data_IF_124706342706
#
_entry.id   IF_124706342706
#
_cell.length_a   1.000
_cell.length_b   1.000
_cell.length_c   1.000
_cell.angle_alpha   90.00
_cell.angle_beta   90.00
_cell.angle_gamma   90.00
#
_symmetry.space_group_name_H-M   'P 1'
#
loop_
_entity.id
_entity.type
_entity.pdbx_description
1 polymer ?
#
# COMPACT_ATOMS: atom_id res chain seq x y z
N UNK A 1 -41.69 1.56 1.51
CA UNK A 1 -40.17 1.66 1.32
C UNK A 1 -39.34 0.41 1.65
N UNK A 2 -38.93 -0.30 0.52
CA UNK A 2 -38.08 -1.46 1.02
C UNK A 2 -36.74 -0.78 1.53
N UNK A 3 -36.57 -1.30 2.68
CA UNK A 3 -34.74 -0.90 2.81
C UNK A 3 -34.07 -2.03 2.00
N UNK A 4 -33.49 -1.46 1.04
CA UNK A 4 -32.34 -2.40 0.53
C UNK A 4 -30.90 -1.97 1.43
N UNK A 5 -31.17 -3.24 1.92
CA UNK A 5 -29.83 -4.14 2.83
C UNK A 5 -28.94 -4.11 2.15
N UNK A 6 -27.98 -3.18 2.57
CA UNK A 6 -26.42 -2.83 2.30
C UNK A 6 -25.71 -4.34 2.39
N UNK A 7 -25.59 -4.94 1.33
CA UNK A 7 -24.33 -6.16 1.23
C UNK A 7 -23.20 -5.70 1.64
N UNK A 8 -23.39 -5.67 2.52
CA UNK A 8 -21.67 -5.47 3.58
C UNK A 8 -20.81 -6.35 2.67
N UNK A 9 -19.80 -5.91 2.16
CA UNK A 9 -18.83 -6.58 1.24
C UNK A 9 -18.16 -7.64 2.45
N UNK A 10 -17.60 -8.96 1.94
CA UNK A 10 -16.86 -9.57 3.16
C UNK A 10 -15.80 -8.92 3.99
N UNK A 11 -15.95 -9.42 4.83
CA UNK A 11 -14.44 -8.20 5.63
C UNK A 11 -12.92 -9.08 5.14
N UNK A 12 -11.97 -8.75 4.73
CA UNK A 12 -10.93 -10.13 4.26
C UNK A 12 -10.33 -10.02 6.11
N UNK A 13 -10.37 -9.28 6.42
CA UNK A 13 -9.46 -9.17 8.13
C UNK A 13 -10.48 -8.30 8.99
N UNK A 14 -10.33 -8.84 10.64
CA UNK A 14 -11.01 -8.19 11.75
C UNK A 14 -10.92 -6.58 11.43
N UNK A 15 -11.99 -6.10 11.94
CA UNK A 15 -12.31 -4.30 11.53
C UNK A 15 -10.97 -4.16 12.12
N UNK A 16 -10.92 -3.88 13.29
CA UNK A 16 -9.47 -3.47 14.42
C UNK A 16 -8.16 -3.81 13.81
N UNK A 17 -7.92 -4.68 13.00
CA UNK A 17 -6.79 -5.09 11.99
C UNK A 17 -6.33 -4.10 10.67
N UNK A 18 -7.73 -4.03 10.26
CA UNK A 18 -7.94 -3.03 8.81
C UNK A 18 -7.44 -1.98 9.31
N UNK A 19 -8.35 -1.26 9.92
CA UNK A 19 -7.78 -0.07 10.54
C UNK A 19 -6.72 0.80 10.80
N UNK A 20 -6.54 -0.05 11.18
CA UNK A 20 -4.76 -0.01 11.49
C UNK A 20 -4.05 0.18 11.08
N UNK A 21 -4.06 -1.11 9.91
CA UNK A 21 -3.28 -0.83 8.49
C UNK A 21 -3.38 -0.17 7.32
N UNK A 22 -4.55 1.00 7.85
CA UNK A 22 -4.94 1.85 6.52
C UNK A 22 -4.42 2.82 7.26
N UNK A 23 -4.52 3.16 8.56
CA UNK A 23 -3.75 3.91 9.74
C UNK A 23 -2.33 4.30 9.78
N UNK A 24 -1.79 3.37 9.27
CA UNK A 24 -0.25 2.74 9.25
C UNK A 24 0.26 3.19 8.13
N UNK A 25 -0.48 2.93 6.75
CA UNK A 25 -0.22 3.06 5.50
C UNK A 25 0.09 4.68 5.63
N UNK A 26 -1.31 5.54 5.80
CA UNK A 26 -1.59 7.01 5.53
C UNK A 26 -0.11 7.63 6.58
N UNK A 27 0.48 7.16 7.07
CA UNK A 27 0.88 7.83 8.41
C UNK A 27 2.74 7.58 8.45
N UNK A 28 2.79 6.35 7.03
CA UNK A 28 4.20 6.03 6.40
C UNK A 28 4.21 6.47 5.25
N UNK A 29 4.40 5.66 4.45
CA UNK A 29 4.95 6.08 2.93
C UNK A 29 3.82 7.02 2.07
N UNK A 30 2.43 7.22 2.20
CA UNK A 30 1.98 7.80 1.58
C UNK A 30 1.73 9.32 2.52
N UNK A 31 2.45 9.47 3.50
CA UNK A 31 2.48 10.81 4.23
C UNK A 31 3.58 11.54 3.79
N UNK A 32 4.31 10.74 2.65
CA UNK A 32 5.50 11.14 2.14
C UNK A 32 6.57 11.46 3.40
N UNK A 33 6.81 9.97 3.97
CA UNK A 33 8.41 10.44 5.42
C UNK A 33 9.05 9.69 4.29
N UNK A 34 10.43 10.16 5.17
CA UNK A 34 11.54 8.92 4.75
C UNK A 34 11.58 7.86 5.75
N UNK A 35 11.70 6.76 4.21
CA UNK A 35 12.13 5.56 5.32
C UNK A 35 12.91 5.10 6.18
N UNK A 36 13.07 4.20 7.17
CA UNK A 36 13.86 4.50 8.15
C UNK A 36 15.02 3.10 7.48
N UNK A 37 16.37 3.71 7.30
CA UNK A 37 17.55 2.86 7.04
C UNK A 37 17.91 1.07 8.04
N UNK A 38 17.82 -0.21 7.66
CA UNK A 38 18.26 -0.93 8.16
C UNK A 38 17.45 -1.00 9.19
N UNK A 39 16.65 -1.35 8.98
CA UNK A 39 14.97 -1.54 10.06
C UNK A 39 15.66 -3.15 10.51
N UNK A 40 15.84 -4.30 9.79
CA UNK A 40 15.89 -5.44 9.82
C UNK A 40 17.63 -6.33 9.40
N UNK A 41 17.79 -7.46 9.36
CA UNK A 41 19.57 -7.44 9.36
C UNK A 41 19.58 -7.88 8.23
N UNK A 42 18.98 -7.89 7.12
CA UNK A 42 19.02 -7.71 5.69
C UNK A 42 19.24 -6.92 4.87
N UNK A 43 19.12 -5.54 5.88
CA UNK A 43 19.96 -4.37 5.19
C UNK A 43 18.24 -3.14 4.77
N UNK A 44 17.41 -3.84 4.92
CA UNK A 44 15.94 -3.33 4.11
C UNK A 44 15.82 -1.84 4.77
N UNK A 45 15.24 -0.65 3.48
CA UNK A 45 14.78 0.04 4.07
C UNK A 45 13.45 -0.17 4.70
N UNK A 46 12.85 1.23 5.37
CA UNK A 46 11.35 0.56 5.15
C UNK A 46 10.64 1.81 6.76
N UNK A 47 9.30 1.25 7.02
CA UNK A 47 8.72 2.17 7.66
C UNK A 47 8.41 1.12 9.17
N UNK A 48 7.73 2.04 9.78
CA UNK A 48 7.05 1.25 11.37
C UNK A 48 5.86 2.46 11.45
N UNK A 49 5.06 1.92 12.41
CA UNK A 49 3.97 2.37 12.78
C UNK A 49 3.21 1.52 14.06
N UNK A 50 2.76 2.10 14.78
CA UNK A 50 3.47 3.18 15.73
C UNK A 50 5.05 3.04 15.68
N UNK A 51 5.64 4.81 15.43
CA UNK A 51 7.12 4.82 16.02
C UNK A 51 7.09 4.48 17.74
N UNK A 52 8.52 4.34 17.62
CA UNK A 52 8.70 3.68 19.32
C UNK A 52 8.19 4.65 20.92
N UNK A 53 7.38 5.27 20.05
CA UNK A 53 6.83 6.11 21.63
C UNK A 53 5.66 6.28 21.56
N UNK A 54 4.75 5.39 20.85
CA UNK A 54 3.41 5.05 21.18
C UNK A 54 2.94 3.52 22.28
N UNK A 55 3.28 4.50 23.43
CA UNK A 55 2.51 3.60 24.63
C UNK A 55 1.11 3.09 24.58
N UNK A 56 1.13 1.88 24.39
CA UNK A 56 -0.83 1.31 24.23
C UNK A 56 -1.29 1.01 22.89
N UNK A 57 0.10 1.12 21.86
CA UNK A 57 -0.25 0.40 20.92
C UNK A 57 -1.18 -0.76 21.01
N UNK A 58 -2.29 -1.57 20.05
CA UNK A 58 -2.14 -2.95 19.69
C UNK A 58 -1.53 -4.01 19.08
N UNK A 59 -1.28 -2.85 18.08
CA UNK A 59 -0.53 -3.36 16.60
C UNK A 59 0.53 -2.63 16.30
N UNK A 60 1.44 -3.44 15.80
CA UNK A 60 3.10 -3.04 14.81
C UNK A 60 2.51 -3.15 13.55
N UNK A 61 3.11 -1.87 12.86
CA UNK A 61 2.62 -1.94 11.41
C UNK A 61 4.31 -2.43 11.29
N UNK A 62 4.91 -3.10 10.06
CA UNK A 62 6.61 -2.66 9.43
C UNK A 62 6.14 -2.97 8.20
N UNK A 63 6.72 -1.96 7.13
CA UNK A 63 6.77 -1.93 5.76
C UNK A 63 8.31 -1.93 5.52
N UNK A 64 9.08 -3.37 4.99
CA UNK A 64 10.13 -3.11 4.39
C UNK A 64 10.59 -3.72 3.06
N UNK A 65 11.45 -2.69 2.35
CA UNK A 65 11.43 -2.89 1.06
C UNK A 65 13.06 -2.93 0.85
N UNK A 66 13.03 -3.40 -0.93
CA UNK A 66 14.59 -2.64 -1.12
C UNK A 66 14.06 -1.75 -2.38
N UNK A 67 14.82 -1.39 -2.95
CA UNK A 67 15.10 -0.61 -4.52
C UNK A 67 15.72 -0.78 -5.14
N UNK A 68 16.05 -1.25 -6.37
CA UNK A 68 16.98 -1.90 -7.32
C UNK A 68 18.26 -0.70 -7.40
N UNK A 69 19.34 -1.52 -7.12
CA UNK A 69 20.76 -0.70 -7.02
C UNK A 69 21.28 0.75 -8.38
N UNK A 70 20.93 0.21 -9.23
CA UNK A 70 20.72 1.27 -10.43
C UNK A 70 20.01 2.25 -10.39
N UNK A 71 19.27 2.60 -9.54
CA UNK A 71 18.04 3.92 -9.08
C UNK A 71 18.04 4.39 -10.26
N UNK A 72 18.00 3.96 -11.69
CA UNK A 72 17.46 4.45 -12.75
C UNK A 72 16.40 4.00 -12.86
N UNK A 73 15.74 2.82 -12.85
CA UNK A 73 14.99 1.82 -13.04
C UNK A 73 14.17 1.94 -11.78
N UNK A 74 14.39 2.63 -10.43
CA UNK A 74 13.36 2.85 -8.98
C UNK A 74 12.21 1.62 -8.81
N UNK A 75 12.55 0.17 -9.85
CA UNK A 75 12.21 -0.98 -9.25
C UNK A 75 11.55 -1.20 -7.89
N UNK A 76 11.28 -1.70 -6.90
CA UNK A 76 11.14 -2.29 -5.70
C UNK A 76 10.33 -3.57 -5.46
N UNK A 77 10.81 -4.18 -4.17
CA UNK A 77 10.19 -5.12 -3.83
C UNK A 77 10.05 -5.17 -2.77
N UNK A 78 9.12 -5.92 -1.71
CA UNK A 78 9.00 -5.86 -0.20
C UNK A 78 8.07 -6.33 0.58
N UNK A 79 7.60 -6.17 1.06
CA UNK A 79 6.51 -6.80 2.00
C UNK A 79 6.23 -5.80 3.16
N UNK A 80 4.56 -5.84 3.70
CA UNK A 80 4.13 -5.09 4.85
C UNK A 80 3.83 -6.29 5.65
N UNK A 81 4.20 -6.38 7.15
CA UNK A 81 3.34 -6.99 8.24
C UNK A 81 2.52 -6.67 9.40
N UNK A 82 1.50 -6.91 9.62
CA UNK A 82 0.64 -6.26 10.61
C UNK A 82 0.69 -7.26 11.58
N UNK A 83 1.13 -7.33 13.39
CA UNK A 83 1.40 -7.96 14.06
C UNK A 83 0.29 -7.55 15.50
N UNK A 84 -0.10 -8.03 16.09
CA UNK A 84 -0.31 -8.40 17.96
C UNK A 84 0.71 -7.90 18.50
N UNK A 85 0.90 -6.41 19.33
CA UNK A 85 2.19 -6.28 20.36
C UNK A 85 2.01 -6.94 21.43
N UNK A 86 1.05 -7.49 21.79
CA UNK A 86 1.05 -8.26 22.94
C UNK A 86 1.42 -9.52 22.88
N UNK A 87 1.01 -10.64 22.34
CA UNK A 87 1.36 -12.06 21.69
C UNK A 87 2.66 -12.17 20.88
N UNK A 88 2.88 -11.12 19.77
CA UNK A 88 3.85 -10.98 18.87
C UNK A 88 2.85 -11.66 17.39
N UNK A 89 2.20 -12.23 17.60
CA UNK A 89 1.60 -12.73 16.48
C UNK A 89 1.40 -11.97 15.54
N UNK A 90 1.48 -12.28 14.38
CA UNK A 90 1.58 -12.01 12.61
C UNK A 90 -0.55 -12.11 12.54
N UNK A 91 -0.87 -10.48 12.20
CA UNK A 91 -2.46 -10.65 11.94
C UNK A 91 -2.09 -10.97 9.73
N UNK A 92 -1.47 -10.73 9.56
CA UNK A 92 -1.17 -9.86 7.92
C UNK A 92 -0.46 -10.15 7.75
N UNK A 93 0.24 -10.64 6.04
CA UNK A 93 1.47 -10.52 5.56
C UNK A 93 0.75 -9.52 3.85
N UNK A 94 1.61 -8.79 3.42
CA UNK A 94 1.41 -8.32 2.08
C UNK A 94 2.66 -8.31 1.47
N UNK A 95 2.75 -9.09 0.49
CA UNK A 95 4.29 -9.21 -0.51
C UNK A 95 3.82 -8.27 -1.57
N UNK A 96 4.51 -6.97 -2.56
CA UNK A 96 4.47 -6.39 -3.24
C UNK A 96 5.79 -6.65 -3.83
N UNK A 97 6.01 -5.50 -5.23
CA UNK A 97 6.45 -4.93 -6.34
C UNK A 97 6.04 -4.26 -6.84
N UNK A 98 6.77 -3.48 -7.81
CA UNK A 98 6.51 -2.56 -8.66
C UNK A 98 7.92 -1.57 -9.09
N UNK A 99 7.08 -0.76 -9.93
CA UNK A 99 8.34 0.68 -9.63
C UNK A 99 7.53 1.50 -11.38
N UNK A 100 8.38 2.36 -12.04
CA UNK A 100 8.09 3.36 -12.87
C UNK A 100 8.07 2.46 -14.15
N UNK A 101 7.41 2.77 -15.02
CA UNK A 101 7.51 1.99 -16.62
C UNK A 101 8.74 3.45 -17.20
N UNK A 102 9.51 3.04 -18.59
CA UNK A 102 10.38 3.52 -19.38
C UNK A 102 9.50 4.83 -19.35
N UNK A 103 8.36 5.39 -19.55
CA UNK A 103 7.78 6.75 -19.93
C UNK A 103 8.03 6.99 -18.63
N UNK A 104 7.62 6.87 -17.39
CA UNK A 104 7.75 7.37 -16.04
C UNK A 104 9.07 7.65 -15.62
N UNK A 105 10.05 6.97 -15.71
CA UNK A 105 11.71 7.29 -15.38
C UNK A 105 11.78 8.78 -16.45
N UNK A 106 11.82 8.76 -17.19
CA UNK A 106 11.85 10.43 -18.34
C UNK A 106 10.93 11.10 -17.77
N UNK A 107 9.68 10.98 -17.36
CA UNK A 107 8.65 12.16 -16.44
C UNK A 107 9.60 12.41 -15.26
N UNK A 108 10.07 11.70 -14.70
CA UNK A 108 10.86 11.45 -13.40
C UNK A 108 10.56 10.98 -12.09
N UNK A 109 11.09 10.04 -11.31
CA UNK A 109 10.34 9.49 -10.20
C UNK A 109 9.82 10.66 -9.34
N UNK A 110 10.25 11.59 -8.89
CA UNK A 110 9.30 12.52 -8.43
C UNK A 110 8.20 12.92 -8.58
N UNK A 111 7.83 13.05 -9.62
CA UNK A 111 6.41 13.25 -10.43
C UNK A 111 5.71 12.52 -10.48
N UNK A 112 6.12 11.38 -10.93
CA UNK A 112 5.33 9.81 -10.38
C UNK A 112 4.48 9.37 -9.58
N UNK A 113 5.94 9.47 -8.23
CA UNK A 113 5.87 9.24 -7.18
C UNK A 113 4.86 10.12 -6.04
N UNK A 114 4.90 11.45 -6.32
CA UNK A 114 4.15 12.04 -5.63
C UNK A 114 2.37 12.03 -6.32
N UNK A 115 2.14 11.96 -7.85
CA UNK A 115 0.88 11.71 -8.08
C UNK A 115 0.50 10.37 -7.55
N UNK A 116 1.10 9.35 -7.02
CA UNK A 116 1.18 7.78 -6.15
C UNK A 116 0.54 7.91 -5.08
N UNK A 117 1.42 8.63 -4.35
CA UNK A 117 1.22 9.35 -2.80
C UNK A 117 0.41 9.84 -2.84
N UNK A 118 -0.38 10.56 -3.77
CA UNK A 118 -1.95 11.49 -3.50
C UNK A 118 -3.22 10.44 -3.81
N UNK A 119 -2.87 9.34 -4.63
CA UNK A 119 -3.74 8.18 -4.66
C UNK A 119 -3.82 7.64 -3.26
N UNK A 120 -2.96 6.94 -3.24
CA UNK A 120 -2.87 5.94 -1.92
C UNK A 120 -2.79 6.85 -0.46
N UNK A 121 -3.13 8.53 -0.35
CA UNK A 121 -3.36 9.23 1.10
C UNK A 121 -4.78 9.08 0.48
N UNK A 122 -5.47 9.94 -0.38
CA UNK A 122 -7.01 9.98 -0.57
C UNK A 122 -7.77 8.80 -0.26
N UNK A 123 -7.29 8.02 -0.81
CA UNK A 123 -8.16 6.64 -1.01
C UNK A 123 -7.65 5.22 -0.40
N UNK A 124 -6.46 5.74 0.83
CA UNK A 124 -6.49 4.38 1.75
C UNK A 124 -7.01 3.17 2.06
N UNK A 125 -8.34 3.28 2.32
CA UNK A 125 -8.85 2.24 2.75
C UNK A 125 -9.83 1.46 1.33
N UNK A 126 -9.64 1.80 0.28
CA UNK A 126 -9.72 1.30 -1.05
C UNK A 126 -8.54 0.93 -1.77
N UNK A 127 -7.44 1.06 -1.45
CA UNK A 127 -6.38 0.64 -2.38
C UNK A 127 -5.80 -0.59 -1.77
N UNK A 128 -5.26 -1.81 -2.75
CA UNK A 128 -4.58 -2.46 -2.26
C UNK A 128 -4.92 -3.42 -1.35
N UNK A 129 -6.67 -3.52 -1.31
CA UNK A 129 -7.59 -4.57 -0.63
C UNK A 129 -8.31 -5.81 -1.66
N UNK A 130 -7.36 -6.09 -2.73
CA UNK A 130 -7.92 -7.17 -3.55
C UNK A 130 -9.62 -6.14 -3.44
N UNK A 131 -9.61 -4.78 -4.48
CA UNK A 131 -10.48 -4.27 -4.75
C UNK A 131 -10.92 -3.76 -6.38
N UNK A 132 -11.33 -3.53 -7.07
CA UNK A 132 -11.18 -3.01 -8.54
C UNK A 132 -11.78 -1.28 -8.01
N UNK A 133 -10.93 -0.72 -8.64
CA UNK A 133 -11.05 1.49 -8.28
C UNK A 133 -10.33 1.51 -9.21
N UNK A 134 -10.64 2.51 -9.29
CA UNK A 134 -10.63 3.45 -10.36
C UNK A 134 -10.70 5.64 -9.40
N UNK A 135 -9.47 5.58 -10.08
CA UNK A 135 -9.40 7.44 -9.48
C UNK A 135 -8.86 8.18 -10.36
N UNK A 136 -9.20 9.98 -10.31
CA UNK A 136 -8.54 10.28 -11.66
C UNK A 136 -8.48 12.23 -10.79
N UNK A 137 -7.33 12.45 -11.55
CA UNK A 137 -6.73 13.28 -10.64
C UNK A 137 -6.06 13.99 -11.91
N UNK A 138 -6.82 15.72 -11.98
CA UNK A 138 -6.21 16.81 -12.79
C UNK A 138 -5.04 17.58 -12.18
N UNK A 139 -3.71 17.50 -12.75
CA UNK A 139 -2.60 18.20 -11.71
C UNK A 139 -3.13 19.84 -12.69
N UNK A 140 -1.93 20.69 -11.72
CA UNK A 140 -2.34 22.24 -12.21
C UNK A 140 -1.36 22.45 -13.18
N UNK A 141 -0.68 21.54 -14.06
CA UNK A 141 -0.48 21.30 -15.12
C UNK A 141 -1.05 21.05 -16.19
N UNK A 142 -2.24 20.34 -16.14
CA UNK A 142 -3.13 19.97 -16.97
C UNK A 142 -3.60 18.83 -16.92
N UNK A 143 -2.65 18.38 -16.69
CA UNK A 143 -2.40 16.74 -17.42
C UNK A 143 -3.38 15.94 -16.12
N UNK A 144 -3.84 14.57 -16.75
CA UNK A 144 -5.05 13.86 -15.95
C UNK A 144 -3.75 12.56 -15.41
N UNK A 145 -3.87 12.49 -13.97
CA UNK A 145 -3.30 11.69 -14.05
C UNK A 145 -5.01 10.28 -13.42
N UNK A 146 -4.46 9.00 -14.00
CA UNK A 146 -5.84 7.65 -13.48
C UNK A 146 -4.31 6.62 -12.67
N UNK A 147 -5.20 6.53 -11.74
CA UNK A 147 -5.52 5.04 -10.94
C UNK A 147 -6.03 4.19 -10.79
N UNK A 148 -5.52 3.37 -11.89
CA UNK A 148 -6.56 1.77 -11.71
C UNK A 148 -5.79 0.77 -10.74
N UNK A 149 -6.86 0.17 -9.96
CA UNK A 149 -6.50 -0.95 -9.12
C UNK A 149 -7.27 -2.54 -9.78
N UNK A 150 -7.14 -3.30 -10.05
CA UNK A 150 -7.62 -4.68 -10.19
C UNK A 150 -7.17 -5.47 -9.19
N UNK A 151 -8.78 -5.85 -8.17
CA UNK A 151 -8.05 -6.54 -7.05
C UNK A 151 -8.52 -8.07 -7.27
N UNK A 152 -8.13 -8.85 -6.38
CA UNK A 152 -9.46 -10.58 -5.92
C UNK A 152 -9.31 -10.47 -4.71
N UNK A 153 -10.19 -11.24 -3.92
CA UNK A 153 -10.29 -11.50 -2.77
C UNK A 153 -10.52 -13.33 -2.93
N UNK A 154 -9.95 -14.00 -1.87
CA UNK A 154 -10.29 -14.91 -1.59
C UNK A 154 -10.47 -15.46 -0.04
N UNK A 155 -10.67 -16.51 0.59
CA UNK A 155 -11.05 -16.56 1.77
C UNK A 155 -10.00 -16.12 2.64
N UNK A 156 -8.57 -16.28 2.80
CA UNK A 156 -8.00 -15.44 4.09
C UNK A 156 -6.50 -14.98 2.92
N UNK A 157 -7.12 -14.08 1.75
CA UNK A 157 -6.05 -13.30 0.99
C UNK A 157 -6.80 -12.14 0.36
N UNK A 158 -6.00 -11.67 -0.45
CA UNK A 158 -6.40 -10.70 -1.10
C UNK A 158 -4.91 -10.66 -2.58
N UNK A 159 -5.33 -10.17 -3.68
CA UNK A 159 -4.05 -9.75 -4.29
C UNK A 159 -4.62 -8.22 -5.52
N UNK A 160 -3.69 -7.77 -5.64
CA UNK A 160 -3.75 -6.33 -6.29
C UNK A 160 -2.99 -6.44 -7.34
N UNK A 161 -3.32 -5.74 -8.52
CA UNK A 161 -2.76 -4.93 -9.63
C UNK A 161 -2.95 -3.58 -9.75
N UNK A 162 -1.83 -2.64 -10.06
CA UNK A 162 -1.93 -1.65 -9.65
C UNK A 162 -1.29 -0.71 -11.17
N UNK A 163 -2.02 0.02 -11.44
CA UNK A 163 -1.48 1.20 -12.40
C UNK A 163 -1.87 2.71 -12.89
N UNK A 164 -0.68 3.09 -12.63
CA UNK A 164 -0.97 4.42 -12.43
C UNK A 164 -0.55 5.16 -14.48
N UNK A 165 -1.54 5.65 -14.97
CA UNK A 165 -1.71 6.91 -16.19
C UNK A 165 -1.35 8.52 -15.87
N UNK A 166 -0.52 8.86 -16.48
CA UNK A 166 -0.68 10.16 -16.81
C UNK A 166 -1.25 10.44 -18.65
N UNK A 167 -2.12 10.88 -18.43
CA UNK A 167 -2.59 11.24 -20.43
C UNK A 167 -2.81 10.12 -20.97
N UNK A 168 -2.95 8.54 -20.08
CA UNK A 168 -3.48 7.24 -20.89
C UNK A 168 -2.08 6.87 -20.53
N UNK A 169 -0.70 7.74 -20.90
CA UNK A 169 0.57 6.62 -20.95
C UNK A 169 0.68 6.31 -19.53
N UNK A 170 0.90 4.81 -19.48
CA UNK A 170 1.60 3.81 -18.03
C UNK A 170 2.59 4.77 -17.63
N UNK A 171 2.50 5.40 -16.39
CA UNK A 171 3.93 5.22 -15.62
C UNK A 171 4.38 4.77 -14.65
N UNK A 172 3.47 3.88 -13.85
CA UNK A 172 4.16 3.06 -12.82
C UNK A 172 3.36 1.40 -13.05
N UNK A 173 3.68 0.69 -12.53
CA UNK A 173 2.68 -0.61 -12.31
C UNK A 173 3.35 -1.29 -10.88
N UNK A 174 2.49 -1.83 -10.04
CA UNK A 174 2.86 -2.62 -8.55
C UNK A 174 1.86 -3.74 -9.15
N UNK A 175 2.46 -4.21 -7.96
CA UNK A 175 1.60 -6.31 -8.48
C UNK A 175 1.52 -6.34 -6.26
N UNK A 176 0.98 -6.72 -5.92
CA UNK A 176 1.22 -7.28 -4.19
C UNK A 176 0.12 -8.51 -4.03
N UNK A 177 0.07 -9.19 -3.08
CA UNK A 177 -0.72 -10.22 -2.45
C UNK A 177 -0.47 -10.19 -0.92
N UNK A 178 -1.91 -10.14 -0.34
CA UNK A 178 -2.00 -10.14 0.67
C UNK A 178 -2.57 -11.52 1.58
N UNK A 179 -2.24 -11.84 3.16
CA UNK A 179 -2.42 -13.19 3.39
C UNK A 179 -2.79 -12.37 4.73
N UNK A 180 -4.26 -13.19 5.18
CA UNK A 180 -4.65 -12.62 6.62
C UNK A 180 -4.55 -14.21 7.62
N UNK A 181 -3.97 -14.09 8.61
CA UNK A 181 -3.97 -15.39 9.16
C UNK A 181 -4.59 -14.99 10.70
N UNK A 182 -6.14 -15.73 10.47
CA UNK A 182 -7.65 -15.03 11.25
C UNK A 182 -7.55 -16.07 12.60
N UNK A 183 -6.14 -16.14 12.94
CA UNK A 183 -6.01 -16.86 14.51
C UNK A 183 -4.55 -16.28 15.00
N UNK A 184 -4.19 -15.71 14.17
CA UNK A 184 -2.37 -15.17 14.55
C UNK A 184 -1.98 -16.97 15.10
N UNK A 185 -0.86 -16.96 14.40
CA UNK A 185 0.12 -18.14 14.53
C UNK A 185 1.02 -18.04 16.03
#
# INVERSE_FOLDING_TARGET
MEQVSEIQEPQIMPREVFDHFVKARVNTFASGKKPISGLNVMGFEGYRYPDKNNEGATFLYEDNFQVSEDRKSAHFAGYEVNKDIASGKVNTVYLYGGGPTKEGIDVGDKIVNNALILFLAEHANEVRFGKNVRFEHKDPSGNIWVYEGKGERKDHGWGDEEKLTRNGVPMHTFEGKGHVFSKGF
#
